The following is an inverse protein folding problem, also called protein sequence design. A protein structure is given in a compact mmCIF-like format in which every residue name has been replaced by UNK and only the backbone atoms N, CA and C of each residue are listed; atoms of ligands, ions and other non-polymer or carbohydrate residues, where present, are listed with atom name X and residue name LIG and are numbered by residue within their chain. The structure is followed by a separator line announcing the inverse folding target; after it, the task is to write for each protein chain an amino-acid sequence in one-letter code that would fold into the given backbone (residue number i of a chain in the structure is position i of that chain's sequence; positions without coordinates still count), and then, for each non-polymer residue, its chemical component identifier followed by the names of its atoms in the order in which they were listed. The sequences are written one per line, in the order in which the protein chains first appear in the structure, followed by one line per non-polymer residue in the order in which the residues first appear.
data_IF_659300031055
#
_entry.id   IF_659300031055
#
_cell.length_a   1.000
_cell.length_b   1.000
_cell.length_c   1.000
_cell.angle_alpha   90.00
_cell.angle_beta   90.00
_cell.angle_gamma   90.00
#
_symmetry.space_group_name_H-M   'P 1'
#
loop_
_entity.id
_entity.type
_entity.pdbx_description
1 polymer ?
#
# COMPACT_ATOMS: atom_id res chain seq x y z
N UNK A 1 19.58 -12.34 -27.72
CA UNK A 1 19.70 -11.52 -26.43
C UNK A 1 18.67 -10.35 -26.56
N UNK A 2 17.78 -9.77 -27.48
CA UNK A 2 16.93 -8.96 -27.57
C UNK A 2 15.64 -9.42 -26.43
N UNK A 3 15.45 -10.81 -26.65
CA UNK A 3 14.21 -11.51 -26.41
C UNK A 3 13.97 -11.27 -24.77
N UNK A 4 14.84 -10.73 -24.04
CA UNK A 4 14.68 -11.18 -22.74
C UNK A 4 14.09 -9.64 -21.79
N UNK A 5 14.25 -8.67 -22.91
CA UNK A 5 13.55 -7.98 -22.67
C UNK A 5 11.85 -7.37 -23.02
N UNK A 6 11.68 -8.45 -23.84
CA UNK A 6 9.97 -8.69 -23.89
C UNK A 6 9.10 -9.37 -22.91
N UNK A 7 9.73 -9.92 -21.83
CA UNK A 7 9.18 -10.94 -20.77
C UNK A 7 7.64 -10.09 -20.26
N UNK A 8 6.87 -10.83 -20.35
CA UNK A 8 5.33 -9.89 -20.31
C UNK A 8 5.86 -9.51 -18.80
N UNK A 9 5.85 -8.08 -18.33
CA UNK A 9 5.31 -7.47 -17.14
C UNK A 9 4.40 -8.44 -16.54
N UNK A 10 4.08 -8.89 -15.41
CA UNK A 10 3.16 -8.69 -14.42
C UNK A 10 2.42 -7.23 -13.85
N UNK A 11 0.99 -7.10 -13.53
CA UNK A 11 0.59 -6.03 -13.40
C UNK A 11 -0.72 -6.77 -12.41
N UNK A 12 -1.14 -5.28 -11.94
CA UNK A 12 -2.41 -5.22 -11.06
C UNK A 12 -2.62 -3.76 -10.77
N UNK A 13 -4.66 -3.93 -10.89
CA UNK A 13 -5.14 -2.33 -10.68
C UNK A 13 -5.85 -2.80 -9.78
N UNK A 14 -6.65 -2.06 -8.60
CA UNK A 14 -7.75 -2.21 -7.83
C UNK A 14 -8.55 -1.05 -8.27
N UNK A 15 -9.34 -0.66 -7.89
CA UNK A 15 -10.82 0.46 -8.17
C UNK A 15 -11.70 0.40 -7.23
N UNK A 16 -12.02 0.89 -6.25
CA UNK A 16 -13.09 0.58 -5.45
C UNK A 16 -13.81 2.21 -4.99
N UNK A 17 -15.21 2.20 -4.57
CA UNK A 17 -16.00 3.11 -4.26
C UNK A 17 -15.43 3.59 -2.80
N UNK A 18 -14.57 4.67 -2.27
CA UNK A 18 -14.30 5.29 -1.21
C UNK A 18 -14.89 5.24 -0.25
N UNK A 19 -16.74 4.91 -0.01
CA UNK A 19 -17.73 5.43 0.57
C UNK A 19 -18.12 4.10 0.64
N UNK A 20 -17.80 3.02 0.08
CA UNK A 20 -18.53 1.89 0.60
C UNK A 20 -17.79 0.84 0.89
N UNK A 21 -16.22 0.72 -0.03
CA UNK A 21 -15.57 -0.71 0.06
C UNK A 21 -15.92 -1.26 -1.07
N UNK A 22 -17.07 -1.24 -1.83
CA UNK A 22 -17.25 -2.00 -3.26
C UNK A 22 -15.88 -2.02 -4.54
N UNK A 23 -15.58 -3.39 -4.73
CA UNK A 23 -14.63 -3.10 -5.65
C UNK A 23 -15.09 -2.70 -6.94
N UNK A 24 -14.69 -2.28 -8.18
CA UNK A 24 -15.48 -1.75 -8.86
C UNK A 24 -14.66 -2.28 -10.31
N UNK A 25 -13.39 -2.86 -9.65
CA UNK A 25 -12.67 -3.36 -10.73
C UNK A 25 -11.52 -4.04 -9.92
N UNK A 26 -11.22 -5.48 -10.14
CA UNK A 26 -10.08 -6.05 -9.57
C UNK A 26 -9.32 -6.45 -10.72
N UNK A 27 -8.04 -6.17 -10.96
CA UNK A 27 -7.44 -6.35 -12.31
C UNK A 27 -6.34 -7.31 -11.56
N UNK A 28 -6.02 -8.46 -12.68
CA UNK A 28 -4.64 -9.01 -12.26
C UNK A 28 -3.80 -9.29 -13.75
N UNK A 29 -2.66 -8.88 -13.87
CA UNK A 29 -2.61 -9.32 -15.53
C UNK A 29 -0.92 -9.93 -15.40
N UNK A 30 -0.76 -11.09 -16.08
CA UNK A 30 -1.49 -11.79 -17.54
C UNK A 30 -2.57 -12.26 -16.74
N UNK A 31 -4.12 -12.45 -17.57
CA UNK A 31 -5.18 -13.08 -16.96
C UNK A 31 -5.06 -14.64 -17.97
N UNK A 32 -5.96 -14.74 -17.66
CA UNK A 32 -6.49 -16.55 -18.93
C UNK A 32 -8.10 -16.38 -19.05
N UNK A 33 -8.05 -17.23 -20.22
CA UNK A 33 -9.30 -17.33 -20.66
C UNK A 33 -9.90 -18.72 -20.17
N UNK A 34 -11.15 -18.10 -18.87
CA UNK A 34 -11.93 -19.02 -18.26
C UNK A 34 -12.49 -20.15 -18.84
N UNK A 35 -12.96 -19.50 -19.98
CA UNK A 35 -13.83 -20.75 -20.66
C UNK A 35 -13.30 -22.00 -21.58
N UNK A 36 -11.90 -22.15 -21.42
CA UNK A 36 -11.09 -22.99 -22.15
C UNK A 36 -11.05 -24.20 -20.81
N UNK A 37 -10.88 -23.31 -19.60
CA UNK A 37 -10.66 -24.24 -18.02
C UNK A 37 -12.25 -24.75 -17.88
N UNK A 38 -13.56 -24.23 -18.43
CA UNK A 38 -14.41 -24.78 -17.99
C UNK A 38 -15.37 -25.85 -18.80
N UNK A 39 -16.33 -26.72 -18.09
CA UNK A 39 -16.83 -28.03 -18.85
C UNK A 39 -15.79 -28.84 -19.16
N UNK A 40 -15.34 -28.84 -20.69
CA UNK A 40 -14.30 -29.86 -20.81
C UNK A 40 -12.92 -28.96 -20.53
N UNK A 41 -11.87 -29.23 -19.85
CA UNK A 41 -10.73 -28.40 -19.72
C UNK A 41 -10.05 -29.02 -20.81
N UNK A 42 -9.11 -27.63 -20.94
CA UNK A 42 -8.14 -27.77 -22.55
C UNK A 42 -6.55 -27.64 -21.89
N UNK A 43 -6.34 -29.52 -21.75
CA UNK A 43 -5.42 -29.99 -20.79
C UNK A 43 -4.43 -28.98 -21.17
N UNK A 44 -3.85 -29.01 -22.51
CA UNK A 44 -2.69 -28.01 -23.13
C UNK A 44 -2.52 -26.72 -22.57
N UNK A 45 -4.03 -25.85 -22.76
CA UNK A 45 -3.73 -24.60 -22.48
C UNK A 45 -3.70 -24.70 -20.86
N UNK A 46 -4.02 -25.77 -20.27
CA UNK A 46 -4.12 -25.59 -18.40
C UNK A 46 -2.69 -25.64 -18.57
N UNK A 47 -1.80 -26.58 -18.91
CA UNK A 47 -0.16 -26.68 -18.41
C UNK A 47 0.48 -25.63 -18.94
N UNK A 48 0.28 -25.02 -20.09
CA UNK A 48 0.88 -23.74 -20.31
C UNK A 48 0.60 -22.38 -19.33
N UNK A 49 -0.62 -22.47 -18.65
CA UNK A 49 -0.54 -21.41 -17.38
C UNK A 49 0.00 -22.06 -16.27
N UNK A 50 0.27 -23.38 -15.66
CA UNK A 50 0.83 -23.71 -14.57
C UNK A 50 2.43 -23.54 -15.23
N UNK A 51 2.82 -24.08 -16.12
CA UNK A 51 4.18 -24.07 -16.39
C UNK A 51 4.82 -22.46 -16.83
N UNK A 52 4.08 -21.53 -16.99
CA UNK A 52 4.33 -20.07 -17.32
C UNK A 52 4.61 -19.71 -16.21
N UNK A 53 6.14 -18.68 -16.67
CA UNK A 53 6.73 -18.18 -15.78
C UNK A 53 6.22 -16.29 -15.24
N UNK A 54 5.15 -16.20 -16.16
CA UNK A 54 4.18 -15.14 -15.40
C UNK A 54 3.02 -15.32 -14.51
N UNK A 55 3.18 -16.53 -14.40
CA UNK A 55 2.13 -17.53 -13.16
C UNK A 55 1.01 -17.00 -13.36
N UNK A 56 -0.11 -17.12 -14.31
CA UNK A 56 -1.34 -16.24 -14.36
C UNK A 56 -2.48 -16.40 -13.52
N UNK A 57 -2.64 -17.77 -12.67
CA UNK A 57 -2.95 -17.99 -11.83
C UNK A 57 -2.98 -17.30 -10.44
N UNK A 58 -2.13 -16.62 -10.46
CA UNK A 58 -1.39 -15.71 -9.15
C UNK A 58 -2.01 -14.74 -8.88
N UNK A 59 -2.99 -13.59 -8.36
CA UNK A 59 -3.20 -12.88 -8.52
C UNK A 59 -2.76 -11.59 -7.71
N UNK A 60 -2.24 -11.25 -8.87
CA UNK A 60 -1.16 -10.05 -8.44
C UNK A 60 -1.88 -9.08 -7.51
N UNK A 61 -3.17 -8.70 -7.98
CA UNK A 61 -3.45 -7.83 -7.29
C UNK A 61 -3.77 -8.00 -5.55
N UNK A 62 -4.08 -8.87 -5.23
CA UNK A 62 -4.59 -9.33 -4.02
C UNK A 62 -3.50 -10.25 -3.58
N UNK A 63 -2.32 -11.05 -3.64
CA UNK A 63 -1.26 -11.93 -3.45
C UNK A 63 -0.30 -11.50 -3.52
N UNK A 64 0.33 -10.51 -5.11
CA UNK A 64 1.69 -10.05 -4.65
C UNK A 64 1.42 -8.75 -3.71
N UNK A 65 2.64 -8.87 -3.46
CA UNK A 65 2.82 -7.71 -2.41
C UNK A 65 4.21 -7.04 -2.11
N UNK A 66 4.31 -5.95 -2.27
CA UNK A 66 5.57 -4.96 -2.65
C UNK A 66 5.43 -3.48 -1.52
N UNK A 67 6.53 -3.22 -1.16
CA UNK A 67 6.38 -1.81 -0.56
C UNK A 67 5.80 -0.71 -1.02
N UNK A 68 5.38 0.18 0.07
CA UNK A 68 3.86 0.71 -0.75
C UNK A 68 5.16 2.33 -0.70
N UNK A 69 6.48 2.30 -0.84
CA UNK A 69 6.81 3.38 -1.25
C UNK A 69 6.11 4.71 -0.94
N UNK A 70 5.91 6.06 -1.66
CA UNK A 70 5.80 7.38 -1.49
C UNK A 70 3.79 7.39 -1.14
N UNK A 71 3.52 6.49 -1.59
CA UNK A 71 2.17 6.19 -1.20
C UNK A 71 2.27 6.52 0.71
N UNK A 72 2.84 6.03 1.29
CA UNK A 72 2.70 5.36 2.46
C UNK A 72 3.18 6.46 3.05
N UNK A 73 3.52 7.72 2.22
CA UNK A 73 3.89 9.72 3.33
C UNK A 73 2.91 9.95 3.62
N UNK A 74 1.32 9.61 3.06
CA UNK A 74 0.42 10.84 3.60
C UNK A 74 -0.26 9.41 5.32
N UNK A 75 -0.10 8.77 5.69
CA UNK A 75 0.26 7.92 6.70
C UNK A 75 1.33 8.76 7.97
N UNK A 76 2.09 8.62 6.80
CA UNK A 76 3.73 9.42 7.54
C UNK A 76 3.58 11.21 8.02
N UNK A 77 2.61 11.58 7.45
CA UNK A 77 2.31 13.14 7.91
C UNK A 77 0.91 13.29 8.84
N UNK A 78 0.28 11.86 8.79
CA UNK A 78 -1.08 11.99 9.84
C UNK A 78 -0.46 11.68 11.38
N UNK A 79 0.71 10.56 11.05
CA UNK A 79 0.94 10.11 12.46
C UNK A 79 2.08 11.30 12.76
N UNK A 80 2.87 11.99 11.91
CA UNK A 80 3.56 13.29 12.54
C UNK A 80 2.54 14.53 12.86
N UNK A 81 1.95 14.79 12.61
CA UNK A 81 0.61 15.79 12.71
C UNK A 81 0.21 15.68 14.56
N UNK A 82 -0.17 14.36 14.24
CA UNK A 82 -1.08 13.77 15.62
C UNK A 82 -0.25 13.97 16.48
N UNK A 83 0.55 13.18 16.53
CA UNK A 83 1.70 12.93 17.52
C UNK A 83 2.53 14.06 18.16
N UNK A 84 2.35 15.87 17.53
CA UNK A 84 2.72 16.98 17.45
C UNK A 84 4.13 17.24 16.73
N UNK A 85 4.65 16.31 16.31
CA UNK A 85 6.23 16.52 15.93
C UNK A 85 6.33 17.35 14.96
N UNK A 86 5.37 17.65 13.77
CA UNK A 86 5.19 18.76 12.87
C UNK A 86 4.13 19.33 12.91
N UNK A 87 3.79 20.85 12.31
CA UNK A 87 2.47 20.92 12.31
C UNK A 87 2.15 21.54 10.53
N UNK A 88 1.31 22.32 10.47
CA UNK A 88 1.24 23.00 9.09
C UNK A 88 2.49 23.39 8.67
N UNK A 89 2.63 24.40 9.59
CA UNK A 89 4.25 25.20 9.07
C UNK A 89 5.30 25.33 9.69
N UNK A 90 5.22 23.88 10.40
CA UNK A 90 6.79 23.02 10.35
C UNK A 90 7.36 23.38 9.15
N UNK A 91 8.93 23.22 8.72
CA UNK A 91 9.67 23.35 7.72
C UNK A 91 10.88 22.68 8.45
N UNK A 92 11.44 21.54 7.69
CA UNK A 92 12.53 21.03 7.51
C UNK A 92 13.18 21.44 5.93
N UNK A 93 14.49 21.73 5.99
CA UNK A 93 15.32 21.76 4.66
C UNK A 93 16.17 20.88 4.55
N UNK A 94 15.87 20.35 3.32
CA UNK A 94 16.14 19.03 2.59
C UNK A 94 17.42 19.61 1.59
N UNK A 95 18.46 18.77 1.97
CA UNK A 95 20.05 18.89 1.72
C UNK A 95 19.75 18.09 0.35
N UNK A 96 19.03 16.64 0.19
CA UNK A 96 19.08 15.70 -0.87
C UNK A 96 19.70 14.50 0.02
N UNK A 97 19.89 14.93 1.16
CA UNK A 97 21.03 13.81 1.77
C UNK A 97 20.53 13.80 3.29
N UNK A 98 19.73 13.01 4.26
CA UNK A 98 19.55 12.80 5.41
C UNK A 98 20.73 12.36 6.56
N UNK A 99 21.47 13.39 7.48
CA UNK A 99 22.94 13.13 7.95
C UNK A 99 22.72 12.83 9.31
N UNK A 100 21.38 12.31 10.06
CA UNK A 100 21.13 11.95 11.50
C UNK A 100 21.20 10.81 11.83
N UNK A 101 21.43 9.99 10.66
CA UNK A 101 21.69 8.37 10.87
C UNK A 101 22.66 7.51 9.59
N UNK A 102 23.61 6.43 10.07
CA UNK A 102 24.28 5.74 9.00
C UNK A 102 23.86 4.60 8.73
N UNK A 103 23.94 4.11 7.41
CA UNK A 103 24.28 5.09 6.42
C UNK A 103 23.32 6.37 5.97
N UNK A 104 24.10 7.32 5.78
CA UNK A 104 23.04 8.71 4.92
C UNK A 104 21.87 8.21 4.05
N UNK A 105 20.52 8.21 4.71
CA UNK A 105 20.07 8.01 3.12
C UNK A 105 19.71 9.17 2.56
N UNK A 106 19.43 8.63 0.77
CA UNK A 106 19.63 10.36 0.17
C UNK A 106 17.73 10.46 0.09
N UNK A 107 17.85 11.64 -0.23
CA UNK A 107 16.68 12.16 -0.85
C UNK A 107 16.40 11.14 -2.35
N UNK A 108 15.01 11.39 -2.95
CA UNK A 108 14.80 10.74 -4.68
C UNK A 108 15.88 12.32 -5.30
N UNK A 109 15.94 13.33 -4.89
CA UNK A 109 16.19 14.20 -5.89
C UNK A 109 17.71 14.57 -5.78
N UNK A 110 18.80 13.74 -5.05
CA UNK A 110 20.05 13.72 -4.83
C UNK A 110 20.53 13.49 -6.18
N UNK A 111 21.69 14.63 -6.86
CA UNK A 111 22.40 15.12 -5.69
C UNK A 111 21.90 16.74 -5.66
N UNK A 112 20.62 17.28 -6.09
CA UNK A 112 19.95 17.97 -5.61
C UNK A 112 19.54 18.08 -4.44
N UNK A 113 18.66 18.99 -4.18
CA UNK A 113 18.13 19.18 -2.98
C UNK A 113 16.76 20.20 -3.02
N UNK A 114 15.57 20.00 -2.38
CA UNK A 114 14.27 20.51 -2.51
C UNK A 114 14.18 21.48 -1.62
N UNK A 115 15.19 21.95 -0.65
CA UNK A 115 15.84 23.48 0.33
C UNK A 115 14.17 22.97 1.15
N UNK A 116 13.77 24.17 1.70
CA UNK A 116 12.85 24.07 2.47
C UNK A 116 11.43 23.77 2.20
N UNK A 117 10.85 22.67 2.92
CA UNK A 117 9.68 21.98 2.80
C UNK A 117 8.73 21.93 3.91
N UNK A 118 7.49 22.17 3.86
CA UNK A 118 6.55 21.94 4.74
C UNK A 118 5.69 20.82 4.59
N UNK A 119 4.41 19.72 5.35
CA UNK A 119 4.20 19.00 5.15
C UNK A 119 3.50 18.81 3.35
N UNK A 120 3.22 19.95 3.31
CA UNK A 120 1.95 20.00 1.83
C UNK A 120 3.03 20.30 0.40
N UNK A 121 4.11 20.95 0.73
CA UNK A 121 5.18 20.98 -0.13
C UNK A 121 5.73 19.37 0.13
N UNK A 122 6.10 18.96 0.98
CA UNK A 122 7.09 17.83 0.82
C UNK A 122 6.34 16.93 0.71
N UNK A 123 4.72 16.54 0.54
CA UNK A 123 3.76 15.24 0.08
C UNK A 123 3.75 15.40 -1.50
N UNK A 124 3.65 17.34 -1.65
CA UNK A 124 3.61 17.26 -3.39
C UNK A 124 4.81 16.74 -4.20
N UNK A 125 5.56 17.59 -3.57
CA UNK A 125 7.22 17.13 -4.40
C UNK A 125 7.85 15.73 -3.82
N UNK A 126 6.95 15.00 -2.96
CA UNK A 126 7.94 13.72 -2.46
C UNK A 126 8.99 13.56 -1.87
N UNK A 127 9.44 14.84 -1.22
CA UNK A 127 10.66 14.90 -0.64
C UNK A 127 10.32 13.61 0.44
N UNK A 128 11.56 12.78 0.25
CA UNK A 128 11.68 11.56 1.03
C UNK A 128 13.00 12.21 2.57
N UNK A 129 13.39 13.40 2.66
CA UNK A 129 14.30 14.29 3.45
C UNK A 129 13.35 14.62 4.52
N UNK A 130 12.20 15.35 4.23
CA UNK A 130 11.06 15.34 5.73
C UNK A 130 10.69 14.82 6.11
N UNK A 131 10.15 13.35 5.46
CA UNK A 131 9.88 12.48 6.45
C UNK A 131 10.76 11.41 6.76
N UNK A 132 12.42 11.60 6.67
CA UNK A 132 13.01 11.06 7.25
C UNK A 132 13.08 11.96 8.64
N UNK A 133 12.69 12.97 8.53
CA UNK A 133 12.78 13.87 9.93
C UNK A 133 11.27 13.82 10.59
N UNK A 134 10.22 13.09 10.29
CA UNK A 134 9.47 12.55 10.83
C UNK A 134 9.85 11.39 11.63
N UNK A 135 9.88 10.85 10.69
CA UNK A 135 10.29 9.16 11.03
C UNK A 135 11.87 8.68 11.97
N UNK A 136 12.49 9.66 12.03
CA UNK A 136 13.53 9.82 13.00
C UNK A 136 13.11 10.63 14.55
N UNK A 137 12.30 12.01 14.50
CA UNK A 137 11.51 12.50 15.21
C UNK A 137 10.80 11.48 16.40
N UNK A 138 9.67 10.32 15.65
CA UNK A 138 9.20 9.45 16.01
C UNK A 138 9.78 8.57 16.98
N UNK A 139 11.07 8.85 16.75
CA UNK A 139 12.00 7.78 17.52
C UNK A 139 12.55 7.98 18.42
N UNK A 140 12.59 9.17 18.82
CA UNK A 140 13.21 9.90 19.54
C UNK A 140 12.36 9.79 21.20
N UNK A 141 13.53 9.70 22.03
CA UNK A 141 13.17 9.81 23.32
C UNK A 141 14.26 10.08 24.21
N UNK A 142 13.72 11.59 24.35
CA UNK A 142 14.26 12.71 24.94
C UNK A 142 15.63 12.88 23.90
N UNK A 143 16.66 12.98 24.39
CA UNK A 143 17.84 12.64 23.65
C UNK A 143 18.18 11.71 22.51
N UNK A 144 17.83 11.00 22.76
CA UNK A 144 18.00 9.21 22.72
C UNK A 144 17.31 9.22 21.18
N UNK A 145 18.06 8.69 19.59
CA UNK A 145 17.09 8.39 19.22
C UNK A 145 17.06 6.20 19.08
N UNK A 146 15.63 5.94 19.09
CA UNK A 146 15.19 4.70 19.32
C UNK A 146 13.58 4.59 17.70
N UNK A 147 14.91 3.25 17.28
CA UNK A 147 14.14 2.86 15.95
C UNK A 147 12.93 2.44 15.71
N UNK A 148 12.80 1.49 17.73
CA UNK A 148 11.48 0.50 17.73
C UNK A 148 10.34 1.43 17.98
N UNK A 149 10.80 2.28 18.84
CA UNK A 149 9.72 3.50 19.18
C UNK A 149 8.96 4.06 18.14
N UNK A 150 9.62 4.38 17.07
CA UNK A 150 9.46 5.06 15.31
C UNK A 150 8.39 4.29 14.71
N UNK A 151 8.89 2.68 15.26
CA UNK A 151 8.34 1.61 13.41
C UNK A 151 7.43 1.41 14.88
N UNK A 152 7.19 1.35 15.52
CA UNK A 152 5.37 0.72 16.69
C UNK A 152 4.93 2.20 16.49
N UNK A 153 5.27 3.28 16.74
CA UNK A 153 4.45 5.03 16.06
C UNK A 153 3.64 4.45 14.81
N UNK A 154 4.33 4.51 13.98
CA UNK A 154 3.84 4.19 12.57
C UNK A 154 3.04 3.05 12.21
N UNK A 155 3.42 1.89 12.83
CA UNK A 155 2.88 0.41 12.93
C UNK A 155 1.51 0.80 13.47
N UNK A 156 1.29 1.24 14.49
CA UNK A 156 -0.10 1.67 14.86
C UNK A 156 -0.90 2.86 14.42
N UNK A 157 -0.64 3.75 13.52
CA UNK A 157 -1.23 4.75 12.31
C UNK A 157 -1.11 3.80 11.54
N UNK A 158 -0.41 2.92 11.09
CA UNK A 158 -0.95 1.47 9.66
C UNK A 158 -2.21 1.08 10.38
N UNK A 159 -1.86 0.53 11.27
CA UNK A 159 -2.99 -0.23 11.82
C UNK A 159 -4.26 0.52 11.62
N UNK A 160 -4.82 1.53 12.46
CA UNK A 160 -6.06 2.75 12.11
C UNK A 160 -6.15 2.79 10.54
N UNK A 161 -5.05 2.88 9.76
CA UNK A 161 -5.71 2.86 8.39
C UNK A 161 -5.37 2.10 7.79
N UNK A 162 -6.07 0.46 8.01
CA UNK A 162 -6.77 -0.72 8.15
C UNK A 162 -5.18 -1.62 7.22
N UNK A 163 -4.35 -0.76 7.16
CA UNK A 163 -2.76 -2.13 6.94
C UNK A 163 -2.17 -2.77 7.81
N UNK A 164 -3.13 -3.00 8.95
CA UNK A 164 -2.59 -4.44 10.12
C UNK A 164 -3.54 -5.41 9.66
N UNK A 165 -4.41 -5.60 8.69
CA UNK A 165 -5.26 -6.78 8.35
C UNK A 165 -5.09 -7.02 6.57
N UNK A 166 -6.00 -8.01 6.10
CA UNK A 166 -6.67 -8.34 4.66
C UNK A 166 -7.52 -7.00 4.33
N UNK A 167 -7.76 -6.83 3.01
CA UNK A 167 -8.42 -5.66 2.84
C UNK A 167 -9.57 -6.49 3.09
N UNK A 168 -10.10 -7.56 3.11
CA UNK A 168 -11.79 -8.13 3.44
C UNK A 168 -11.97 -8.60 2.06
N UNK A 169 -11.64 -8.68 0.72
CA UNK A 169 -12.31 -9.54 -0.34
C UNK A 169 -12.28 -10.77 -0.13
N UNK A 170 -13.64 -11.28 -0.85
CA UNK A 170 -13.76 -12.99 -0.58
C UNK A 170 -12.70 -13.62 -1.26
N UNK A 171 -11.87 -13.40 -2.21
CA UNK A 171 -10.76 -13.89 -2.69
C UNK A 171 -9.27 -14.32 -2.06
N UNK A 172 -8.68 -15.32 -2.38
CA UNK A 172 -7.47 -15.48 -1.49
C UNK A 172 -6.44 -13.94 -1.48
N UNK A 173 -6.36 -13.77 -0.09
CA UNK A 173 -5.12 -12.88 -0.18
C UNK A 173 -4.22 -13.07 0.85
N UNK A 174 -2.86 -11.94 0.55
CA UNK A 174 -1.59 -12.57 1.50
C UNK A 174 -2.09 -11.65 2.64
N UNK A 175 -1.23 -12.05 3.52
CA UNK A 175 -1.41 -11.53 4.72
C UNK A 175 -0.66 -10.21 4.91
N UNK A 176 -0.96 -8.50 5.16
CA UNK A 176 -0.22 -7.43 5.43
C UNK A 176 1.07 -7.57 5.86
N UNK A 177 2.60 -7.05 6.20
CA UNK A 177 3.73 -6.56 6.76
C UNK A 177 3.59 -5.40 7.10
N UNK A 178 3.60 -4.97 8.11
CA UNK A 178 3.88 -3.55 8.72
C UNK A 178 5.24 -3.69 8.99
N UNK A 179 6.28 -2.53 8.35
CA UNK A 179 7.92 -2.55 8.96
C UNK A 179 7.89 -2.41 10.72
N UNK A 180 8.55 -3.87 10.63
CA UNK A 180 9.24 -3.02 12.79
C UNK A 180 10.93 -2.78 12.26
N UNK A 181 11.12 -2.32 11.57
CA UNK A 181 12.54 -1.91 11.28
C UNK A 181 12.67 -0.83 10.57
N UNK A 182 13.82 0.28 11.22
CA UNK A 182 14.34 1.27 10.15
C UNK A 182 13.12 1.98 10.17
N UNK A 183 12.64 2.95 11.29
CA UNK A 183 11.52 4.12 11.48
C UNK A 183 12.07 5.01 10.30
N UNK A 184 13.19 5.47 10.15
CA UNK A 184 13.35 6.33 8.86
C UNK A 184 12.95 6.33 7.60
N UNK A 185 13.62 4.78 7.46
CA UNK A 185 13.14 4.05 5.87
C UNK A 185 11.59 4.03 6.24
N UNK A 186 11.22 2.89 7.14
CA UNK A 186 9.75 3.01 7.00
C UNK A 186 8.65 4.32 6.63
N UNK A 187 9.49 5.08 7.23
CA UNK A 187 8.75 6.81 6.95
C UNK A 187 7.97 6.93 5.52
N UNK A 188 8.88 6.21 4.78
CA UNK A 188 8.82 6.74 3.33
C UNK A 188 8.35 5.79 2.24
N UNK A 189 7.32 4.83 3.22
CA UNK A 189 6.81 2.79 2.92
C UNK A 189 8.24 2.28 2.80
N UNK A 190 9.05 2.28 3.19
CA UNK A 190 10.75 1.38 2.71
C UNK A 190 10.62 1.02 4.22
N UNK A 191 11.46 0.16 4.39
CA UNK A 191 11.72 -0.66 5.20
C UNK A 191 11.67 -2.37 5.06
N UNK A 192 10.71 -2.74 6.29
CA UNK A 192 9.93 -4.40 5.98
C UNK A 192 8.49 -4.23 5.59
N UNK A 193 8.03 -3.04 5.22
CA UNK A 193 6.88 -2.78 5.30
C UNK A 193 6.41 -3.62 3.60
N UNK A 194 5.31 -4.62 3.43
CA UNK A 194 5.11 -5.08 2.35
C UNK A 194 3.69 -5.40 2.27
N UNK A 195 2.71 -4.56 1.30
CA UNK A 195 1.04 -4.84 0.93
C UNK A 195 1.63 -5.46 0.18
N UNK A 196 -0.30 -5.68 -0.39
CA UNK A 196 -1.22 -5.89 -1.86
C UNK A 196 -1.64 -4.93 -2.62
N UNK A 197 -2.24 -4.73 -3.50
CA UNK A 197 -2.26 -3.86 -4.13
C UNK A 197 -3.57 -3.37 -3.36
N UNK A 198 -4.64 -4.47 -3.03
CA UNK A 198 -5.95 -4.44 -2.47
C UNK A 198 -5.35 -3.36 -1.04
N UNK A 199 -4.65 -4.09 -0.35
CA UNK A 199 -4.41 -2.91 0.72
C UNK A 199 -4.50 -1.64 0.78
N UNK A 200 -3.28 -1.50 -0.27
CA UNK A 200 -2.99 -0.22 -0.73
C UNK A 200 -4.04 1.20 -1.01
N UNK A 201 -5.29 0.03 -1.96
CA UNK A 201 -5.97 0.67 -2.37
C UNK A 201 -7.51 0.72 -1.12
N UNK A 202 -7.64 0.20 -0.30
CA UNK A 202 -8.63 0.37 1.18
C UNK A 202 -8.16 1.49 1.77
N UNK A 203 -6.58 1.24 2.07
CA UNK A 203 -5.60 2.84 2.62
C UNK A 203 -5.93 4.04 2.40
N UNK A 204 -5.83 3.94 1.05
CA UNK A 204 -5.92 5.06 0.15
C UNK A 204 -7.23 5.69 -0.02
N UNK A 205 -8.14 4.75 0.02
CA UNK A 205 -9.61 4.99 0.23
C UNK A 205 -10.02 6.08 1.81
N UNK A 206 -9.47 5.33 2.51
CA UNK A 206 -9.53 5.89 3.80
C UNK A 206 -9.31 7.29 3.81
N UNK A 207 -8.15 7.78 3.37
CA UNK A 207 -7.49 8.82 3.18
C UNK A 207 -8.47 9.81 2.13
N UNK A 208 -8.81 9.29 1.11
CA UNK A 208 -9.47 9.71 0.39
C UNK A 208 -10.98 10.42 0.94
N UNK A 209 -11.84 9.60 1.95
CA UNK A 209 -13.01 9.55 2.39
C UNK A 209 -13.04 10.15 4.18
N UNK A 210 -11.55 10.88 4.11
CA UNK A 210 -11.69 11.43 5.79
C UNK A 210 -11.18 10.65 6.74
N UNK A 211 -10.83 9.41 6.60
CA UNK A 211 -10.64 8.50 7.75
C UNK A 211 -11.47 7.44 7.83
N UNK A 212 -12.57 7.07 7.32
CA UNK A 212 -13.44 5.38 7.30
C UNK A 212 -12.55 4.32 6.53
N UNK A 213 -12.20 3.86 7.44
CA UNK A 213 -11.81 2.48 6.85
C UNK A 213 -12.90 1.44 6.61
N UNK A 214 -13.53 0.92 5.48
CA UNK A 214 -14.10 0.14 5.04
C UNK A 214 -13.57 -1.30 4.54
N UNK A 215 -14.23 -2.54 4.90
CA UNK A 215 -14.32 -3.58 4.20
C UNK A 215 -14.17 -3.49 2.59
N UNK A 216 -13.39 -4.38 1.89
CA UNK A 216 -13.24 -4.17 0.58
C UNK A 216 -14.37 -5.03 0.14
N UNK A 217 -15.30 -4.92 -0.77
CA UNK A 217 -15.90 -6.36 -1.33
C UNK A 217 -15.89 -6.49 -2.63
N UNK A 218 -16.09 -7.67 -3.35
CA UNK A 218 -16.57 -8.03 -4.62
C UNK A 218 -18.11 -8.17 -5.13
N UNK A 219 -18.76 -8.70 -3.92
CA UNK A 219 -20.34 -8.68 -3.52
C UNK A 219 -20.82 -7.88 -4.00
N UNK A 220 -22.11 -7.94 -4.73
CA UNK A 220 -22.86 -7.10 -4.37
C UNK A 220 -24.16 -7.54 -4.27
N UNK A 221 -24.89 -8.55 -4.29
CA UNK A 221 -25.85 -9.75 -3.76
C UNK A 221 -26.01 -10.83 -4.36
N UNK A 222 -26.55 -11.07 -3.43
CA UNK A 222 -26.94 -12.88 -3.67
C UNK A 222 -27.70 -12.98 -3.96
N UNK A 223 -28.64 -13.86 -4.76
CA UNK A 223 -30.21 -14.37 -5.32
C UNK A 223 -30.22 -15.74 -5.48
N UNK A 224 -31.53 -16.42 -5.50
CA UNK A 224 -32.08 -17.59 -5.70
C UNK A 224 -31.79 -17.86 -7.42
N UNK A 225 -32.10 -19.10 -7.14
CA UNK A 225 -32.24 -19.54 -8.82
C UNK A 225 -33.19 -18.62 -9.81
N UNK A 226 -33.95 -18.13 -9.06
CA UNK A 226 -35.30 -17.60 -10.32
C UNK A 226 -34.49 -15.69 -10.13
N UNK A 227 -33.28 -15.27 -9.82
CA UNK A 227 -33.18 -14.10 -9.76
C UNK A 227 -33.60 -13.29 -8.39
N UNK A 228 -34.69 -13.76 -8.09
CA UNK A 228 -34.77 -13.04 -6.10
C UNK A 228 -33.61 -12.86 -5.38
N UNK A 229 -33.33 -11.27 -4.88
CA UNK A 229 -32.53 -11.10 -3.85
C UNK A 229 -32.70 -12.26 -2.87
N UNK A 230 -31.57 -12.50 -2.73
CA UNK A 230 -32.13 -13.27 -1.07
C UNK A 230 -30.99 -11.84 -0.17
N UNK A 231 -30.25 -11.46 -0.50
CA UNK A 231 -29.22 -11.12 0.43
C UNK A 231 -28.14 -9.94 -0.36
N UNK A 232 -28.69 -8.54 -0.18
CA UNK A 232 -28.19 -7.43 -0.67
C UNK A 232 -26.49 -7.56 0.15
N UNK A 233 -25.47 -6.71 -0.28
CA UNK A 233 -24.09 -6.28 0.35
C UNK A 233 -24.57 -4.61 1.15
N UNK A 234 -23.97 -4.74 2.43
CA UNK A 234 -24.22 -3.41 2.93
C UNK A 234 -22.13 -3.44 2.85
N UNK A 235 -22.05 -1.72 3.05
CA UNK A 235 -20.91 -1.50 3.12
C UNK A 235 -20.37 -2.14 4.89
N UNK A 236 -19.15 -2.28 4.81
CA UNK A 236 -18.55 -2.51 6.60
C UNK A 236 -17.97 -1.52 6.75
N UNK A 237 -17.90 -0.81 7.88
CA UNK A 237 -16.87 0.13 8.67
C UNK A 237 -15.99 -0.78 9.86
N UNK A 238 -14.89 -0.94 9.42
CA UNK A 238 -13.57 -1.48 10.09
C UNK A 238 -12.87 -1.00 11.29
N UNK A 239 -13.02 0.44 10.74
CA UNK A 239 -12.31 1.76 11.45
C UNK A 239 -12.76 2.80 11.18
#
# INVERSE_FOLDING_TARGET
PGQLALEPCTGSAVVSDPNTGEVLACVSYPGYDNNRLSNTMDSKYYNQLVTGLSRPFYNNATQERTAPGSTYKMLTAAAGLTEGIVTADTTFYCTGVFDKITPNPKCWIYPGAHGYENVVTALRDSCNDYFYNIGYELGMNGQEYDSNKGTDTLAKYAKEFGLGEKSGVEIPESEPQISDEYSVQSAIGQGTNNFTVSQLNRYVAAVANRGTVYKLTLLDKTTDVNGKVIKEYEPEVTN
#
